data_IF_562386855652
#
_entry.id   IF_562386855652
#
_cell.length_a   1.000
_cell.length_b   1.000
_cell.length_c   1.000
_cell.angle_alpha   90.00
_cell.angle_beta   90.00
_cell.angle_gamma   90.00
#
_symmetry.space_group_name_H-M   'P 1'
#
loop_
_entity.id
_entity.type
_entity.pdbx_description
1 polymer ?
#
# COMPACT_ATOMS: atom_id res chain seq x y z
N UNK A 1 6.99 -7.21 -6.75
CA UNK A 1 5.81 -7.15 -7.44
C UNK A 1 5.19 -5.91 -7.04
N UNK A 2 4.24 -5.37 -7.77
CA UNK A 2 4.10 -4.08 -7.94
C UNK A 2 3.07 -3.82 -7.46
N UNK A 3 2.00 -2.95 -6.56
CA UNK A 3 0.75 -2.98 -6.09
C UNK A 3 -0.36 -3.18 -6.88
N UNK A 4 -0.32 -3.01 -8.51
CA UNK A 4 -1.50 -2.87 -9.54
C UNK A 4 -0.78 -4.11 -10.91
N UNK A 5 -1.77 -4.75 -11.10
CA UNK A 5 -1.52 -5.29 -12.56
C UNK A 5 -2.09 -5.10 -13.84
N UNK A 6 -2.07 -4.91 -14.74
CA UNK A 6 -2.96 -5.08 -16.17
C UNK A 6 -3.18 -6.16 -16.99
N UNK A 7 -4.08 -6.68 -16.91
CA UNK A 7 -5.00 -7.86 -18.04
C UNK A 7 -5.68 -7.54 -18.79
N UNK A 8 -6.05 -8.24 -19.64
CA UNK A 8 -6.82 -7.57 -21.00
C UNK A 8 -6.93 -6.89 -21.78
N UNK A 9 -5.96 -6.15 -21.91
CA UNK A 9 -5.44 -5.17 -23.30
C UNK A 9 -5.47 -3.91 -21.78
N UNK A 10 -5.56 -3.86 -20.96
CA UNK A 10 -5.45 -2.75 -19.56
C UNK A 10 -7.22 -2.55 -19.45
N UNK A 11 -7.88 -3.48 -19.39
CA UNK A 11 -9.90 -3.76 -19.50
C UNK A 11 -10.19 -3.96 -18.01
N UNK A 12 -9.06 -5.05 -17.25
CA UNK A 12 -9.40 -5.32 -16.02
C UNK A 12 -7.87 -4.98 -15.75
N UNK A 13 -8.34 -3.93 -14.39
CA UNK A 13 -6.96 -3.95 -13.31
C UNK A 13 -6.94 -4.81 -11.94
N UNK A 14 -6.18 -5.34 -11.73
CA UNK A 14 -6.01 -5.93 -10.05
C UNK A 14 -5.36 -4.83 -9.50
N UNK A 15 -5.49 -4.79 -7.94
CA UNK A 15 -5.10 -3.38 -7.15
C UNK A 15 -4.73 -4.40 -5.81
N UNK A 16 -4.09 -4.01 -5.28
CA UNK A 16 -3.59 -4.02 -3.76
C UNK A 16 -2.67 -3.07 -3.62
N UNK A 17 -3.66 -2.64 -1.73
CA UNK A 17 -2.86 -1.74 -1.07
C UNK A 17 -1.60 -1.72 -0.09
N UNK A 18 -2.03 -2.99 0.29
CA UNK A 18 -1.18 -3.49 1.00
C UNK A 18 -0.10 -3.38 0.59
N UNK A 19 1.19 -3.06 1.13
CA UNK A 19 2.92 -2.75 0.83
C UNK A 19 2.91 -4.29 2.11
N UNK A 20 3.95 -5.22 1.44
CA UNK A 20 4.40 -6.30 2.24
C UNK A 20 3.34 -7.44 2.84
N UNK A 21 2.21 -7.80 2.33
CA UNK A 21 0.83 -8.31 2.81
C UNK A 21 1.61 -9.90 3.62
N UNK A 22 0.78 -9.78 4.56
CA UNK A 22 1.33 -11.27 5.62
C UNK A 22 2.55 -10.72 6.36
N UNK A 23 3.26 -9.64 6.21
CA UNK A 23 4.74 -9.43 6.14
C UNK A 23 5.71 -10.49 5.58
N UNK A 24 5.45 -11.30 4.49
CA UNK A 24 5.90 -11.87 4.09
C UNK A 24 6.23 -11.34 2.22
N UNK A 25 5.08 -11.41 1.86
CA UNK A 25 4.73 -11.21 0.52
C UNK A 25 6.29 -10.42 -0.49
N UNK A 26 6.51 -9.13 0.45
CA UNK A 26 7.62 -8.28 -0.41
C UNK A 26 7.06 -7.51 -1.07
N UNK A 27 5.75 -7.22 -1.34
CA UNK A 27 4.97 -6.62 -2.28
C UNK A 27 4.63 -4.97 -2.27
N UNK A 28 5.21 -4.50 -3.16
CA UNK A 28 4.42 -2.79 -2.98
C UNK A 28 3.04 -2.76 -3.00
N UNK A 29 2.42 -1.71 -2.39
CA UNK A 29 1.02 -1.50 -2.37
C UNK A 29 0.98 -0.24 -3.91
N UNK A 30 -0.20 -0.15 -4.29
CA UNK A 30 -0.98 1.38 -4.88
C UNK A 30 -2.00 1.62 -4.94
N UNK A 31 -2.26 2.90 -5.30
CA UNK A 31 -4.13 3.26 -5.49
C UNK A 31 -3.78 3.81 -6.74
N UNK A 32 -5.36 3.92 -7.29
CA UNK A 32 -5.64 4.34 -8.34
C UNK A 32 -6.02 6.27 -8.13
N UNK A 33 -5.73 7.00 -9.08
CA UNK A 33 -6.09 8.25 -9.14
C UNK A 33 -6.87 8.25 -10.01
N UNK A 34 -8.71 8.49 -10.06
CA UNK A 34 -8.85 8.81 -11.13
C UNK A 34 -9.55 9.96 -11.56
N UNK A 35 -9.14 10.29 -12.78
CA UNK A 35 -9.28 11.99 -13.38
C UNK A 35 -10.74 12.39 -14.34
N UNK A 36 -10.68 13.25 -14.03
CA UNK A 36 -11.50 13.72 -15.25
C UNK A 36 -11.56 13.29 -16.76
N UNK A 37 -12.27 12.99 -17.24
CA UNK A 37 -12.63 11.70 -18.88
C UNK A 37 -12.12 10.86 -18.41
N UNK A 38 -12.04 10.15 -16.85
CA UNK A 38 -11.73 8.49 -16.82
C UNK A 38 -10.41 7.96 -16.81
N UNK A 39 -9.51 9.20 -16.82
CA UNK A 39 -7.98 8.48 -16.87
C UNK A 39 -7.66 8.17 -15.73
N UNK A 40 -7.67 6.36 -15.52
CA UNK A 40 -6.57 5.86 -14.28
C UNK A 40 -5.00 5.87 -14.60
N UNK A 41 -4.65 6.80 -13.28
CA UNK A 41 -3.42 7.27 -13.24
C UNK A 41 -3.37 5.62 -12.10
N UNK A 42 -2.34 4.73 -12.02
CA UNK A 42 -1.36 3.94 -10.90
C UNK A 42 -0.42 5.47 -10.31
N UNK A 43 -0.51 4.97 -8.46
CA UNK A 43 0.57 5.39 -7.83
C UNK A 43 1.10 4.26 -7.04
N UNK A 44 2.22 3.88 -6.89
CA UNK A 44 2.71 3.14 -6.08
C UNK A 44 3.38 3.66 -4.73
N UNK A 45 3.03 2.42 -3.50
CA UNK A 45 3.60 2.57 -2.20
C UNK A 45 4.33 1.76 -1.83
N UNK A 46 5.33 2.03 -1.91
CA UNK A 46 6.65 0.67 -1.21
C UNK A 46 6.61 0.49 -0.28
N UNK A 47 6.75 -1.01 0.70
CA UNK A 47 6.94 -0.81 2.12
C UNK A 47 7.75 -0.23 2.75
N UNK A 48 7.86 0.18 4.23
CA UNK A 48 8.76 1.22 5.07
C UNK A 48 9.96 -0.63 4.91
N UNK A 49 11.04 -0.06 5.31
CA UNK A 49 12.43 -0.64 5.39
C UNK A 49 11.90 -1.86 6.77
N UNK A 50 12.46 -3.05 6.86
CA UNK A 50 12.49 -3.34 8.26
C UNK A 50 13.24 -3.13 9.26
N UNK A 51 12.37 -2.48 10.43
CA UNK A 51 12.91 -2.55 11.37
C UNK A 51 14.29 -2.95 11.89
N UNK A 52 15.50 -1.88 12.92
CA UNK A 52 16.63 -2.63 12.92
C UNK A 52 17.01 -4.10 14.68
N UNK A 53 16.06 -4.00 14.98
CA UNK A 53 16.00 -5.15 15.59
C UNK A 53 15.04 -6.40 15.81
N UNK A 54 15.02 -7.09 16.74
CA UNK A 54 14.19 -8.25 16.58
C UNK A 54 12.91 -8.28 17.32
N UNK A 55 12.05 -7.95 16.37
CA UNK A 55 10.85 -7.38 17.08
C UNK A 55 9.39 -8.43 18.06
N UNK A 56 10.24 -8.25 19.46
CA UNK A 56 8.99 -9.45 19.86
C UNK A 56 8.12 -8.60 21.54
N UNK A 57 8.47 -6.76 21.44
CA UNK A 57 7.65 -6.32 22.34
C UNK A 57 6.19 -6.02 21.84
N UNK A 58 5.55 -6.11 23.20
CA UNK A 58 4.07 -5.56 23.34
C UNK A 58 3.87 -4.26 22.57
N UNK A 59 4.93 -3.37 23.10
CA UNK A 59 4.82 -2.40 22.16
C UNK A 59 5.39 -2.20 20.86
N UNK A 60 5.92 -2.89 20.33
CA UNK A 60 5.49 -3.42 18.87
C UNK A 60 4.38 -4.08 18.36
N UNK A 61 3.29 -4.46 19.13
CA UNK A 61 2.31 -5.17 18.69
C UNK A 61 0.84 -4.12 18.92
N UNK A 62 0.86 -2.81 19.81
CA UNK A 62 -0.30 -2.43 19.86
C UNK A 62 -0.10 -0.83 18.96
N UNK A 63 1.06 -0.54 18.88
CA UNK A 63 3.03 0.42 16.22
C UNK A 63 2.86 -0.49 14.92
N UNK A 64 2.56 -1.71 14.86
CA UNK A 64 2.13 -1.86 13.83
C UNK A 64 0.61 -2.17 13.16
N UNK A 65 -0.09 -2.26 14.08
CA UNK A 65 -1.89 -2.15 14.07
C UNK A 65 -1.64 -0.47 13.76
N UNK A 66 -1.18 0.06 14.54
CA UNK A 66 -1.44 1.97 14.50
C UNK A 66 -0.49 2.87 13.27
N UNK A 67 0.52 1.39 12.87
CA UNK A 67 0.80 1.60 11.57
C UNK A 67 0.21 1.49 10.36
N UNK A 68 -1.02 0.61 10.29
CA UNK A 68 -1.97 -0.02 10.05
C UNK A 68 -3.33 1.60 9.79
N UNK A 69 -3.18 1.87 10.90
CA UNK A 69 -4.20 3.37 11.16
C UNK A 69 -3.21 4.70 10.22
N UNK A 70 -1.71 4.72 10.38
CA UNK A 70 -0.81 5.58 9.32
C UNK A 70 -1.05 5.15 8.51
N UNK A 71 -0.73 3.88 7.96
CA UNK A 71 -1.33 3.66 6.12
C UNK A 71 -2.40 4.46 6.06
N UNK A 72 -3.99 4.41 6.62
CA UNK A 72 -4.72 5.30 6.47
C UNK A 72 -5.00 6.58 6.58
N UNK A 73 -4.32 7.28 7.51
CA UNK A 73 -3.96 8.70 7.55
C UNK A 73 -2.73 9.03 6.36
N UNK A 74 -1.80 8.46 5.95
CA UNK A 74 -0.78 8.33 4.93
C UNK A 74 -1.51 8.17 3.51
N UNK A 75 -2.75 7.30 3.53
CA UNK A 75 -3.30 7.02 2.11
C UNK A 75 -4.80 8.78 2.02
N UNK A 76 -5.04 9.19 3.25
CA UNK A 76 -5.76 10.62 3.23
C UNK A 76 -4.64 11.87 2.84
N UNK A 77 -3.10 11.56 3.37
CA UNK A 77 -2.56 12.71 2.75
C UNK A 77 -1.88 12.53 1.24
N UNK A 78 -2.01 11.30 0.69
CA UNK A 78 -1.69 11.09 -0.77
C UNK A 78 -2.73 11.58 -1.28
N UNK A 79 -3.88 11.26 -1.11
CA UNK A 79 -5.35 11.23 -1.90
C UNK A 79 -5.59 13.31 -1.68
N UNK A 80 -5.48 13.70 -0.66
CA UNK A 80 -5.58 15.13 -0.61
C UNK A 80 -7.07 14.89 0.28
N UNK A 81 -7.20 14.06 1.21
CA UNK A 81 -9.08 14.23 1.50
C UNK A 81 -8.84 14.12 3.30
#
# INVERSE_FOLDING_TARGET
MDGFERFAQGQLITLFSATNYCGTANNAGAILVIGRGLVVVPKLIHPLPPPLEPETSPEYVEERHWMQVIIISTFKSIIKV
#
